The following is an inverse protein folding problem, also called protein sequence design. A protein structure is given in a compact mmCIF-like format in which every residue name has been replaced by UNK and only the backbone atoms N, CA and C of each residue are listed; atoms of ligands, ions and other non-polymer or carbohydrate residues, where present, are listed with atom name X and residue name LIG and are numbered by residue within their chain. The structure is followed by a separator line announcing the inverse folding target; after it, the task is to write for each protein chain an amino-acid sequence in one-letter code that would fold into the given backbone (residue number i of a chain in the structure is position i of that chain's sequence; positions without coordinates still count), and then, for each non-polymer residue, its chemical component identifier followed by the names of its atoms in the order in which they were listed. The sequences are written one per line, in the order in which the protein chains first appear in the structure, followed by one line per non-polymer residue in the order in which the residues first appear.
data_IF_862619196704
#
_entry.id   IF_862619196704
#
_cell.length_a   1.000
_cell.length_b   1.000
_cell.length_c   1.000
_cell.angle_alpha   90.00
_cell.angle_beta   90.00
_cell.angle_gamma   90.00
#
_symmetry.space_group_name_H-M   'P 1'
#
loop_
_entity.id
_entity.type
_entity.pdbx_description
1 polymer ?
#
# COMPACT_ATOMS: atom_id res chain seq x y z
N UNK A 1 -31.24 -2.80 5.66
CA UNK A 1 -30.97 -2.81 7.01
C UNK A 1 -29.26 -2.08 6.82
N UNK A 2 -28.90 -1.22 7.09
CA UNK A 2 -27.26 -0.54 7.00
C UNK A 2 -26.58 -1.23 7.65
N UNK A 3 -25.13 -1.57 7.87
CA UNK A 3 -24.45 -1.92 8.31
C UNK A 3 -23.97 -1.42 9.65
N UNK A 4 -23.09 -1.73 11.03
CA UNK A 4 -23.26 -0.66 11.66
C UNK A 4 -21.39 -0.78 11.54
N UNK A 5 -21.58 1.37 11.53
CA UNK A 5 -20.14 1.09 11.41
C UNK A 5 -19.58 2.57 10.36
N UNK A 6 -20.80 2.75 9.38
CA UNK A 6 -20.37 3.88 8.82
C UNK A 6 -20.45 5.38 9.03
N UNK A 7 -19.85 5.56 10.18
CA UNK A 7 -19.44 7.29 10.48
C UNK A 7 -19.00 7.77 8.72
N UNK A 8 -19.82 8.95 8.28
CA UNK A 8 -18.89 9.65 7.84
C UNK A 8 -17.90 10.13 7.75
N UNK A 9 -17.11 9.99 6.64
CA UNK A 9 -15.72 10.30 7.17
C UNK A 9 -15.73 11.59 6.83
N UNK A 10 -15.80 12.48 8.06
CA UNK A 10 -15.77 13.52 8.37
C UNK A 10 -14.28 14.32 8.71
N UNK A 11 -13.77 14.06 7.09
CA UNK A 11 -12.44 14.98 6.92
C UNK A 11 -12.18 15.20 5.36
N UNK A 12 -11.27 16.11 5.59
CA UNK A 12 -10.21 16.10 4.04
C UNK A 12 -8.34 16.16 4.62
N UNK A 13 -8.53 15.33 3.09
CA UNK A 13 -6.86 14.68 2.94
C UNK A 13 -6.19 15.55 1.45
N UNK A 14 -4.81 16.37 1.79
CA UNK A 14 -4.39 17.26 0.50
C UNK A 14 -3.24 16.00 0.09
N UNK A 15 -3.34 15.41 -1.54
CA UNK A 15 -2.15 15.03 -1.92
C UNK A 15 -1.99 15.90 -2.92
N UNK A 16 -0.50 16.36 -2.82
CA UNK A 16 -0.22 17.50 -4.18
C UNK A 16 1.49 16.88 -4.05
N UNK A 17 1.97 17.63 -5.67
CA UNK A 17 3.39 17.01 -6.08
C UNK A 17 3.91 18.34 -6.52
N UNK A 18 5.32 18.22 -6.67
CA UNK A 18 6.37 19.19 -7.34
C UNK A 18 6.15 20.83 -6.31
N UNK A 19 5.81 22.05 -7.30
CA UNK A 19 5.11 22.76 -6.55
C UNK A 19 4.41 23.15 -5.82
N UNK A 20 2.81 22.57 -6.28
CA UNK A 20 2.09 22.13 -5.38
C UNK A 20 2.08 21.69 -3.79
N UNK A 21 2.98 20.27 -3.70
CA UNK A 21 3.49 20.36 -2.89
C UNK A 21 3.88 20.72 -1.65
N UNK A 22 4.76 21.79 -1.89
CA UNK A 22 5.70 22.82 -1.77
C UNK A 22 4.49 24.16 -1.05
N UNK A 23 3.37 24.64 -1.73
CA UNK A 23 2.99 25.60 -1.32
C UNK A 23 2.21 24.78 -0.47
N UNK A 24 1.12 23.20 -0.13
CA UNK A 24 0.28 23.41 0.85
C UNK A 24 1.17 22.69 2.12
N UNK A 25 2.56 22.69 2.06
CA UNK A 25 3.46 22.60 3.49
C UNK A 25 3.77 23.77 4.18
N UNK A 26 3.73 24.99 3.01
CA UNK A 26 4.24 25.80 4.26
C UNK A 26 2.66 26.76 4.03
N UNK A 27 1.66 26.59 3.82
CA UNK A 27 0.46 26.95 4.10
C UNK A 27 -0.24 26.48 5.19
N UNK A 28 0.52 25.05 5.70
CA UNK A 28 -0.33 24.49 6.94
C UNK A 28 0.59 24.67 8.22
N UNK A 29 1.63 25.10 8.47
CA UNK A 29 2.35 25.40 9.38
C UNK A 29 1.74 25.65 10.70
N UNK A 30 0.61 26.45 10.46
CA UNK A 30 -0.49 26.65 11.31
C UNK A 30 -1.79 26.44 11.49
N UNK A 31 -2.44 25.85 12.27
CA UNK A 31 -3.67 25.14 12.68
C UNK A 31 -4.95 26.34 11.76
N UNK A 32 -5.19 26.26 10.92
CA UNK A 32 -5.87 27.17 9.90
C UNK A 32 -7.25 26.51 9.50
N UNK A 33 -7.45 24.86 9.33
CA UNK A 33 -8.24 23.72 8.81
C UNK A 33 -8.88 23.09 9.43
N UNK A 34 -9.62 22.99 9.99
CA UNK A 34 -10.51 22.26 11.32
C UNK A 34 -11.12 21.06 10.82
N UNK A 35 -11.05 20.40 9.10
CA UNK A 35 -11.40 19.46 8.63
C UNK A 35 -10.13 18.54 8.25
N UNK A 36 -9.28 19.01 8.14
CA UNK A 36 -8.03 18.75 7.35
C UNK A 36 -7.56 17.39 8.24
N UNK A 37 -7.45 16.32 7.79
CA UNK A 37 -7.00 15.11 8.46
C UNK A 37 -5.58 14.71 7.76
N UNK A 38 -5.21 14.69 6.74
CA UNK A 38 -3.81 14.45 6.37
C UNK A 38 -3.13 15.26 4.86
N UNK A 39 -2.26 15.62 4.92
CA UNK A 39 -1.24 15.96 4.21
C UNK A 39 -0.55 15.04 3.24
N UNK A 40 0.27 14.65 2.44
CA UNK A 40 0.94 13.67 1.80
C UNK A 40 1.34 15.08 0.26
N UNK A 41 2.75 15.11 0.64
CA UNK A 41 3.75 15.47 -0.16
C UNK A 41 4.48 15.19 -1.22
N UNK A 42 4.30 15.07 -2.38
CA UNK A 42 5.33 14.30 -3.17
C UNK A 42 6.21 15.50 -4.22
N UNK A 43 7.42 14.85 -3.65
CA UNK A 43 8.90 15.49 -4.20
C UNK A 43 8.81 16.83 -4.18
N UNK A 44 8.17 17.75 -3.22
CA UNK A 44 8.10 19.41 -3.17
C UNK A 44 9.52 19.88 -3.68
N UNK A 45 9.10 20.55 -4.39
CA UNK A 45 10.86 21.48 -4.68
C UNK A 45 11.36 22.42 -3.41
N UNK A 46 10.43 22.71 -2.89
CA UNK A 46 10.91 23.40 -1.57
C UNK A 46 10.53 22.90 -0.10
N UNK A 47 10.53 22.20 0.98
CA UNK A 47 10.60 22.28 2.02
C UNK A 47 10.62 23.04 3.27
N UNK A 48 9.33 22.92 4.10
CA UNK A 48 9.82 23.72 5.28
C UNK A 48 10.93 23.68 5.98
N UNK A 49 11.39 24.78 6.72
CA UNK A 49 12.71 24.48 7.83
C UNK A 49 12.43 22.75 8.28
N UNK A 50 13.93 22.05 8.77
CA UNK A 50 14.01 20.52 8.83
C UNK A 50 13.22 20.55 10.55
N UNK A 51 13.05 21.22 11.07
CA UNK A 51 12.33 21.85 12.32
C UNK A 51 11.61 22.14 12.80
N UNK A 52 10.91 22.54 11.54
CA UNK A 52 9.02 22.99 11.55
C UNK A 52 8.52 21.86 12.32
N UNK A 53 7.36 22.21 13.13
CA UNK A 53 6.37 21.61 13.71
C UNK A 53 4.89 22.03 12.85
N UNK A 54 4.47 20.71 12.35
CA UNK A 54 2.74 20.78 11.54
C UNK A 54 2.11 20.71 13.17
N UNK A 55 0.92 21.37 12.96
CA UNK A 55 -0.52 20.55 13.97
C UNK A 55 -0.33 19.44 14.28
N UNK A 56 -0.61 18.92 15.14
CA UNK A 56 -0.66 17.61 15.80
C UNK A 56 -2.30 16.70 15.18
N UNK A 57 -3.42 17.79 14.53
CA UNK A 57 -4.96 17.75 14.31
C UNK A 57 -4.51 16.84 12.93
N UNK A 58 -3.79 17.10 12.49
CA UNK A 58 -3.57 16.16 11.46
C UNK A 58 -2.20 15.54 10.80
N UNK A 59 -2.67 14.50 9.85
CA UNK A 59 -1.18 13.88 9.57
C UNK A 59 -0.33 14.14 8.02
N UNK A 60 1.28 14.00 8.20
CA UNK A 60 1.95 15.03 7.29
C UNK A 60 2.48 13.74 6.55
N UNK A 61 3.24 13.30 5.61
CA UNK A 61 3.92 12.62 5.06
C UNK A 61 4.68 13.81 3.78
N UNK A 62 5.80 13.25 3.49
CA UNK A 62 6.70 14.03 2.65
C UNK A 62 7.82 13.19 2.00
N UNK A 63 7.15 12.79 0.42
CA UNK A 63 8.27 11.68 -0.31
C UNK A 63 9.22 12.74 -1.20
N UNK A 64 10.45 12.52 -0.86
CA UNK A 64 11.43 13.12 -1.35
C UNK A 64 12.08 12.63 -2.77
N UNK A 65 12.06 13.10 -4.11
CA UNK A 65 13.23 12.44 -5.06
C UNK A 65 14.33 13.32 -5.00
N UNK A 66 15.32 13.09 -5.95
CA UNK A 66 16.43 13.35 -6.72
C UNK A 66 18.02 13.71 -5.67
N UNK A 67 18.60 14.44 -5.39
CA UNK A 67 19.87 14.44 -4.58
C UNK A 67 19.96 15.80 -3.88
N UNK A 68 18.87 16.65 -4.13
CA UNK A 68 18.70 18.01 -3.61
C UNK A 68 17.23 18.43 -3.38
N UNK A 69 17.03 18.99 -2.09
CA UNK A 69 15.63 20.13 -1.75
C UNK A 69 16.02 21.23 -1.17
N UNK A 70 15.53 22.37 -1.79
CA UNK A 70 15.25 23.58 -1.73
C UNK A 70 14.47 23.56 0.14
N UNK A 71 15.34 24.17 1.25
CA UNK A 71 14.51 24.59 2.58
C UNK A 71 14.21 25.83 2.76
N UNK A 72 13.04 26.19 3.20
CA UNK A 72 12.67 27.97 3.28
C UNK A 72 13.13 27.88 5.25
N UNK A 73 13.43 28.56 5.32
CA UNK A 73 14.17 28.74 6.73
C UNK A 73 13.56 30.28 7.30
N UNK A 74 12.84 30.97 8.48
CA UNK A 74 12.48 31.97 8.68
C UNK A 74 13.57 32.25 9.99
N UNK A 75 14.68 32.71 9.52
CA UNK A 75 15.50 33.68 11.13
C UNK A 75 14.38 34.15 12.08
N UNK A 76 14.68 33.57 13.36
CA UNK A 76 13.89 34.33 14.21
C UNK A 76 15.09 35.06 15.30
N UNK A 77 15.42 36.14 14.71
CA UNK A 77 16.41 36.97 16.01
C UNK A 77 15.58 37.22 16.85
N UNK A 78 16.31 36.81 18.12
CA UNK A 78 15.50 37.46 19.62
C UNK A 78 15.17 38.85 19.40
N UNK A 79 13.64 39.26 19.62
CA UNK A 79 13.42 40.73 19.67
C UNK A 79 12.68 41.31 18.56
N UNK A 80 13.38 40.76 17.03
CA UNK A 80 12.43 40.95 15.52
C UNK A 80 12.09 39.59 15.13
N UNK A 81 10.73 39.91 15.15
CA UNK A 81 9.90 39.02 14.21
C UNK A 81 9.63 39.79 12.61
N UNK A 82 11.23 40.17 11.70
CA UNK A 82 10.71 40.31 10.22
C UNK A 82 11.40 40.53 9.31
N UNK A 83 12.24 39.19 9.35
CA UNK A 83 13.68 39.19 8.62
C UNK A 83 13.06 38.03 7.25
N UNK A 84 13.47 38.39 5.90
CA UNK A 84 13.25 37.71 4.63
C UNK A 84 13.29 35.96 5.05
N UNK A 85 12.42 35.32 4.76
CA UNK A 85 12.61 34.19 4.58
C UNK A 85 13.80 33.89 3.75
N UNK A 86 15.22 32.53 4.40
CA UNK A 86 16.09 32.82 3.33
C UNK A 86 15.56 31.10 2.90
N UNK A 87 16.01 30.71 1.67
CA UNK A 87 16.10 29.64 0.98
C UNK A 87 17.86 28.83 1.09
N UNK A 88 17.91 27.85 1.12
CA UNK A 88 18.80 27.01 0.93
C UNK A 88 18.88 25.56 0.59
N UNK A 89 19.81 25.41 -0.86
CA UNK A 89 19.44 23.50 -1.14
C UNK A 89 19.91 22.94 0.23
N UNK A 90 19.72 21.85 0.37
CA UNK A 90 20.22 20.47 1.26
C UNK A 90 20.53 19.69 0.44
N UNK A 91 21.54 18.52 0.31
CA UNK A 91 21.58 17.42 -0.10
C UNK A 91 21.04 16.53 0.67
N UNK A 92 19.86 15.64 -0.36
CA UNK A 92 19.44 14.55 -0.03
C UNK A 92 20.11 12.94 -0.14
N UNK A 93 20.73 12.87 1.16
CA UNK A 93 21.13 11.42 0.42
C UNK A 93 20.07 10.17 0.86
N UNK A 94 19.56 9.54 -0.27
CA UNK A 94 19.26 8.69 -0.50
C UNK A 94 18.87 7.30 -0.08
N UNK A 95 20.34 7.00 0.21
CA UNK A 95 20.78 5.78 1.33
C UNK A 95 20.76 4.71 0.23
N UNK A 96 20.86 3.60 0.91
CA UNK A 96 21.01 2.27 0.47
C UNK A 96 20.12 1.41 -0.13
N UNK A 97 18.71 2.30 -0.30
CA UNK A 97 17.87 1.50 -1.09
C UNK A 97 16.54 0.81 -0.13
N UNK A 98 16.98 0.62 1.56
CA UNK A 98 15.87 0.29 2.60
C UNK A 98 14.56 1.05 2.66
N UNK A 99 14.38 2.29 2.22
CA UNK A 99 13.53 3.18 2.00
C UNK A 99 13.59 4.06 3.04
N UNK A 100 14.94 4.71 3.26
CA UNK A 100 15.58 5.56 4.27
C UNK A 100 14.48 6.61 4.51
N UNK A 101 13.86 6.83 5.80
CA UNK A 101 13.77 7.89 6.60
C UNK A 101 14.79 9.07 7.00
N UNK A 102 13.88 10.39 6.88
CA UNK A 102 15.04 11.25 7.01
C UNK A 102 14.96 11.61 8.63
N UNK A 103 15.94 11.98 9.10
CA UNK A 103 15.97 12.53 10.53
C UNK A 103 15.35 13.81 11.34
N UNK A 104 14.19 14.32 10.51
CA UNK A 104 13.98 15.85 10.37
C UNK A 104 12.55 15.59 11.05
N UNK A 105 11.96 17.22 11.55
CA UNK A 105 10.64 17.15 12.71
C UNK A 105 9.34 16.99 11.93
N UNK A 106 9.19 16.18 10.58
CA UNK A 106 8.45 15.26 10.07
C UNK A 106 8.37 14.48 9.32
N UNK A 107 7.73 13.21 9.62
CA UNK A 107 7.57 12.23 8.34
C UNK A 107 8.52 12.35 6.83
N UNK A 108 9.28 12.61 6.25
CA UNK A 108 9.62 12.52 5.32
C UNK A 108 10.77 11.09 5.07
N UNK A 109 11.09 10.62 3.33
CA UNK A 109 11.42 9.33 2.79
C UNK A 109 12.01 9.98 1.66
N UNK A 110 13.20 9.26 1.53
CA UNK A 110 14.00 9.28 0.25
C UNK A 110 13.66 7.72 -0.48
N UNK A 111 13.55 7.79 -1.48
CA UNK A 111 13.71 6.20 -2.76
C UNK A 111 15.51 6.30 -3.70
N UNK A 112 15.83 5.32 -3.58
CA UNK A 112 17.59 5.46 -4.10
C UNK A 112 17.00 5.24 -5.34
N UNK A 113 17.96 5.72 -6.04
CA UNK A 113 18.01 6.10 -7.77
C UNK A 113 16.70 6.05 -8.39
N UNK A 114 16.03 7.51 -7.91
CA UNK A 114 14.76 7.45 -8.63
C UNK A 114 14.99 9.17 -8.67
N UNK A 115 14.07 9.77 -9.78
CA UNK A 115 14.03 11.48 -10.04
C UNK A 115 12.22 11.84 -9.63
N UNK A 116 12.17 13.16 -8.89
CA UNK A 116 10.79 13.92 -9.46
C UNK A 116 10.28 12.99 -10.78
N UNK A 117 8.58 12.34 -10.48
CA UNK A 117 7.91 11.88 -11.32
C UNK A 117 7.99 10.35 -10.70
N UNK A 118 8.78 9.61 -9.95
CA UNK A 118 8.57 8.35 -9.65
C UNK A 118 7.30 8.12 -9.79
N UNK A 119 6.28 8.68 -9.56
CA UNK A 119 5.22 8.08 -8.81
C UNK A 119 4.07 8.33 -9.56
N UNK A 120 4.35 8.60 -11.20
CA UNK A 120 3.66 9.39 -11.77
C UNK A 120 3.39 8.24 -12.77
N UNK A 121 2.60 7.49 -13.10
CA UNK A 121 2.81 6.26 -14.20
C UNK A 121 2.75 7.07 -15.79
N UNK A 122 2.57 8.08 -15.73
CA UNK A 122 2.55 8.21 -17.79
C UNK A 122 3.84 9.09 -17.36
N UNK A 123 4.79 9.17 -16.91
CA UNK A 123 6.34 10.00 -17.04
C UNK A 123 7.46 8.68 -16.98
N UNK A 124 8.09 9.00 -17.94
CA UNK A 124 9.69 8.33 -18.18
C UNK A 124 9.97 8.03 -16.64
N UNK A 125 9.89 8.74 -16.13
CA UNK A 125 10.43 8.64 -14.40
C UNK A 125 9.99 7.60 -13.88
N UNK A 126 9.45 6.80 -14.15
CA UNK A 126 8.36 6.29 -13.56
C UNK A 126 8.68 4.70 -13.03
N UNK A 127 8.93 4.47 -11.23
CA UNK A 127 9.32 3.48 -10.75
C UNK A 127 8.26 2.24 -9.82
N UNK A 128 7.94 1.44 -10.58
CA UNK A 128 7.01 1.08 -9.78
C UNK A 128 7.29 0.13 -8.48
N UNK A 129 8.82 -0.08 -8.34
CA UNK A 129 9.36 -0.55 -7.01
C UNK A 129 9.00 0.72 -5.86
N UNK A 130 9.49 1.71 -6.35
CA UNK A 130 9.38 2.85 -5.43
C UNK A 130 8.33 3.55 -4.95
N UNK A 131 7.32 3.87 -5.87
CA UNK A 131 5.29 4.08 -6.03
C UNK A 131 5.22 3.35 -5.62
N UNK A 132 5.67 1.69 -5.25
CA UNK A 132 4.90 0.90 -4.72
C UNK A 132 5.22 1.13 -2.87
N UNK A 133 6.01 1.87 -2.83
CA UNK A 133 6.54 1.93 -0.66
C UNK A 133 6.01 3.33 -0.92
N UNK A 134 6.11 4.15 -1.21
CA UNK A 134 5.69 5.58 -1.57
C UNK A 134 4.50 5.42 -1.12
N UNK A 135 3.28 4.56 -2.03
CA UNK A 135 1.89 4.78 -1.92
C UNK A 135 1.40 4.26 -1.09
N UNK A 136 2.26 2.95 -0.29
CA UNK A 136 1.83 2.45 0.74
C UNK A 136 2.19 3.15 1.94
N UNK A 137 3.05 3.97 2.21
CA UNK A 137 3.30 4.67 2.98
C UNK A 137 2.23 6.16 3.13
N UNK A 138 1.80 6.99 2.20
CA UNK A 138 0.76 7.82 2.12
C UNK A 138 -0.23 6.81 2.13
N UNK A 139 -1.03 5.90 2.00
CA UNK A 139 -2.53 5.40 2.35
C UNK A 139 -2.18 4.76 4.12
N UNK A 140 -1.14 4.40 4.90
CA UNK A 140 -0.94 4.34 5.69
C UNK A 140 -1.49 5.98 6.33
N UNK A 141 -0.53 6.88 6.40
CA UNK A 141 -0.48 8.19 6.52
C UNK A 141 -2.62 8.90 6.63
N UNK A 142 -2.44 8.86 5.26
CA UNK A 142 -4.32 9.03 5.24
C UNK A 142 -5.26 8.14 6.10
N UNK A 143 -5.11 6.78 6.12
CA UNK A 143 -5.67 5.89 6.81
C UNK A 143 -5.81 6.55 8.05
N UNK A 144 -4.67 6.55 8.80
CA UNK A 144 -4.33 6.91 10.37
C UNK A 144 -5.25 8.68 10.45
N UNK A 145 -5.09 8.89 9.09
CA UNK A 145 -6.24 10.51 9.66
C UNK A 145 -7.27 10.85 9.95
N UNK A 146 -7.74 9.51 8.87
CA UNK A 146 -9.21 9.53 8.71
C UNK A 146 -10.02 8.41 9.35
N UNK A 147 -8.69 7.96 10.69
CA UNK A 147 -8.88 6.91 11.92
C UNK A 147 -9.78 5.33 11.01
N UNK A 148 -9.30 5.20 9.85
CA UNK A 148 -9.64 3.91 9.57
C UNK A 148 -9.15 3.02 9.89
N UNK A 149 -10.00 1.90 10.58
CA UNK A 149 -9.69 0.88 10.61
C UNK A 149 -9.92 -0.47 9.91
N UNK A 150 -8.95 -1.04 9.24
CA UNK A 150 -9.24 -1.90 8.42
C UNK A 150 -8.90 -2.93 8.52
N UNK A 151 -10.44 -4.17 8.66
CA UNK A 151 -10.19 -5.31 9.43
C UNK A 151 -9.80 -6.34 7.78
N UNK A 152 -8.59 -6.43 6.97
CA UNK A 152 -8.34 -6.88 6.05
C UNK A 152 -7.72 -8.32 6.23
N UNK A 153 -7.58 -8.56 8.02
CA UNK A 153 -7.56 -10.24 7.94
C UNK A 153 -8.80 -10.71 7.82
N UNK A 154 -9.91 -10.01 8.49
CA UNK A 154 -11.31 -10.77 7.96
C UNK A 154 -11.76 -11.17 7.11
N UNK A 155 -11.37 -10.24 5.76
CA UNK A 155 -11.98 -10.19 4.60
C UNK A 155 -10.95 -11.07 3.73
N UNK A 156 -9.71 -11.32 4.36
CA UNK A 156 -8.96 -12.81 3.72
C UNK A 156 -8.96 -14.18 4.46
N UNK A 157 -9.44 -14.21 5.43
CA UNK A 157 -9.70 -15.11 6.15
C UNK A 157 -11.68 -15.99 5.58
N UNK A 158 -12.57 -14.81 5.21
CA UNK A 158 -13.35 -15.59 4.75
C UNK A 158 -13.41 -15.73 3.58
N UNK A 159 -12.46 -14.51 2.40
CA UNK A 159 -12.19 -15.34 0.98
C UNK A 159 -11.65 -17.21 0.69
N UNK A 160 -10.60 -16.68 2.11
CA UNK A 160 -10.26 -18.43 2.02
C UNK A 160 -11.19 -19.22 2.48
N UNK A 161 -12.29 -19.17 3.53
CA UNK A 161 -13.22 -20.24 3.93
C UNK A 161 -14.50 -20.46 2.94
N UNK A 162 -14.48 -19.09 2.09
CA UNK A 162 -15.42 -19.37 1.08
C UNK A 162 -14.95 -20.11 -0.48
N UNK A 163 -13.78 -20.14 -0.36
CA UNK A 163 -13.14 -20.81 -1.81
C UNK A 163 -12.94 -22.28 -1.46
N UNK A 164 -12.62 -22.65 0.08
CA UNK A 164 -11.96 -23.93 0.29
C UNK A 164 -13.65 -24.60 0.39
N UNK A 165 -14.95 -23.96 1.07
CA UNK A 165 -15.98 -24.78 0.60
C UNK A 165 -16.72 -24.37 -0.77
N UNK A 166 -15.85 -24.49 -1.79
CA UNK A 166 -16.51 -24.47 -2.94
C UNK A 166 -17.30 -23.22 -3.43
N UNK A 167 -17.42 -22.54 -2.49
CA UNK A 167 -18.40 -21.17 -2.99
C UNK A 167 -17.46 -20.08 -3.71
N UNK A 168 -16.65 -20.50 -4.86
CA UNK A 168 -16.09 -19.21 -5.71
C UNK A 168 -17.14 -18.03 -6.09
N UNK A 169 -18.13 -17.84 -6.27
CA UNK A 169 -19.46 -16.61 -6.49
C UNK A 169 -19.18 -16.08 -5.43
N UNK A 170 -19.62 -16.55 -4.21
CA UNK A 170 -19.50 -15.86 -3.01
C UNK A 170 -18.03 -14.96 -2.88
N UNK A 171 -17.09 -15.87 -2.73
CA UNK A 171 -15.82 -15.40 -2.67
C UNK A 171 -15.60 -14.49 -3.70
N UNK A 172 -15.69 -14.34 -4.64
CA UNK A 172 -15.65 -13.37 -5.94
C UNK A 172 -16.07 -11.75 -5.99
N UNK A 173 -17.49 -12.17 -4.89
CA UNK A 173 -18.32 -10.51 -4.95
C UNK A 173 -17.53 -9.49 -3.71
N UNK A 174 -16.46 -10.42 -3.05
CA UNK A 174 -15.48 -9.67 -1.67
C UNK A 174 -14.23 -9.44 -2.88
N UNK A 175 -14.03 -9.24 -3.64
CA UNK A 175 -12.68 -9.35 -4.56
C UNK A 175 -12.77 -8.24 -5.49
N UNK A 176 -12.02 -7.14 -6.19
CA UNK A 176 -12.14 -6.13 -7.04
C UNK A 176 -12.73 -7.01 -8.45
N UNK A 177 -13.33 -6.20 -9.46
CA UNK A 177 -13.86 -6.94 -10.73
C UNK A 177 -12.28 -7.19 -11.85
N UNK A 178 -11.15 -6.20 -11.33
CA UNK A 178 -9.90 -6.18 -11.96
C UNK A 178 -8.89 -7.22 -11.05
N UNK A 179 -9.36 -7.90 -10.07
CA UNK A 179 -8.31 -8.76 -9.13
C UNK A 179 -7.50 -9.67 -10.01
N UNK A 180 -6.30 -10.12 -9.46
CA UNK A 180 -5.49 -11.21 -10.45
C UNK A 180 -4.75 -11.98 -9.25
N UNK A 181 -4.51 -13.20 -9.50
CA UNK A 181 -4.01 -13.81 -9.27
C UNK A 181 -2.70 -14.66 -9.72
N UNK A 182 -1.60 -15.04 -9.49
CA UNK A 182 -0.70 -15.53 -9.91
C UNK A 182 -0.19 -16.36 -8.81
N UNK A 183 0.08 -17.70 -9.53
CA UNK A 183 0.80 -18.83 -8.91
C UNK A 183 1.99 -18.61 -9.43
N UNK A 184 2.96 -18.11 -8.66
CA UNK A 184 4.80 -17.51 -9.36
C UNK A 184 5.44 -18.99 -9.83
N UNK A 185 5.34 -20.31 -9.32
CA UNK A 185 6.14 -21.25 -9.78
C UNK A 185 5.89 -21.52 -10.91
N UNK A 186 4.52 -21.58 -11.28
CA UNK A 186 3.54 -22.42 -12.61
C UNK A 186 3.35 -21.09 -13.80
N UNK A 187 3.30 -19.87 -13.40
CA UNK A 187 2.45 -18.85 -13.89
C UNK A 187 1.21 -18.53 -13.92
N UNK A 188 0.41 -19.70 -13.37
CA UNK A 188 -0.62 -20.02 -13.76
C UNK A 188 -1.72 -19.08 -12.47
N UNK A 189 -3.02 -18.74 -13.00
CA UNK A 189 -3.68 -17.67 -12.05
C UNK A 189 -4.90 -17.15 -13.41
N UNK A 190 -5.57 -16.00 -12.90
CA UNK A 190 -6.50 -15.14 -13.65
C UNK A 190 -6.49 -13.85 -13.55
N UNK A 191 -7.31 -12.96 -14.39
CA UNK A 191 -6.94 -11.64 -14.44
C UNK A 191 -8.83 -11.40 -14.31
N UNK A 192 -9.23 -10.36 -13.45
CA UNK A 192 -10.93 -10.32 -13.53
C UNK A 192 -11.34 -11.27 -12.89
N UNK A 193 -12.81 -10.71 -12.84
CA UNK A 193 -13.74 -11.76 -12.31
C UNK A 193 -13.96 -13.32 -12.82
N UNK A 194 -14.67 -13.34 -14.23
CA UNK A 194 -14.63 -13.81 -15.34
C UNK A 194 -13.17 -14.81 -15.03
N UNK A 195 -12.27 -14.72 -15.29
CA UNK A 195 -10.90 -15.76 -15.26
C UNK A 195 -10.91 -16.40 -13.82
N UNK A 196 -10.82 -15.65 -12.90
CA UNK A 196 -10.61 -15.72 -11.95
C UNK A 196 -11.83 -17.12 -11.72
N UNK A 197 -12.37 -16.60 -11.22
CA UNK A 197 -14.13 -17.96 -11.84
C UNK A 197 -13.94 -19.23 -12.42
N UNK A 198 -13.24 -18.98 -13.49
CA UNK A 198 -12.67 -20.11 -14.04
C UNK A 198 -11.66 -20.87 -13.50
N UNK A 199 -10.96 -20.23 -13.27
CA UNK A 199 -9.53 -20.82 -11.94
C UNK A 199 -9.67 -21.12 -10.96
N UNK A 200 -10.53 -20.61 -10.37
CA UNK A 200 -10.84 -21.97 -8.88
C UNK A 200 -11.76 -22.67 -9.43
N UNK A 201 -12.64 -22.87 -10.45
CA UNK A 201 -13.64 -24.14 -10.83
C UNK A 201 -13.12 -25.07 -11.05
N UNK A 202 -12.17 -24.70 -12.10
CA UNK A 202 -11.39 -25.65 -13.66
C UNK A 202 -9.88 -25.72 -13.15
N UNK A 203 -8.93 -25.46 -12.67
CA UNK A 203 -8.12 -25.29 -12.25
C UNK A 203 -7.32 -25.15 -11.09
N UNK A 204 -8.24 -24.95 -9.66
CA UNK A 204 -7.96 -24.87 -8.48
C UNK A 204 -8.18 -26.06 -7.32
N UNK A 205 -9.71 -26.72 -7.97
CA UNK A 205 -10.47 -28.43 -7.54
C UNK A 205 -10.77 -28.55 -8.86
N UNK A 206 -11.02 -29.92 -8.05
CA UNK A 206 -10.82 -30.48 -6.94
C UNK A 206 -9.18 -30.47 -6.02
N UNK A 207 -9.32 -30.68 -5.05
CA UNK A 207 -8.22 -30.92 -4.58
C UNK A 207 -8.06 -31.86 -3.60
N UNK A 208 -6.91 -32.49 -3.62
CA UNK A 208 -6.83 -34.24 -2.98
C UNK A 208 -7.31 -34.06 -1.55
N UNK A 209 -8.08 -35.57 -1.40
CA UNK A 209 -8.76 -35.27 -0.16
C UNK A 209 -8.34 -35.09 1.37
N UNK A 210 -6.73 -35.05 1.09
CA UNK A 210 -5.86 -35.04 2.18
C UNK A 210 -5.24 -33.86 2.21
N UNK A 211 -5.11 -33.18 2.00
CA UNK A 211 -5.30 -31.59 1.23
C UNK A 211 -5.11 -30.81 2.49
N UNK A 212 -4.41 -30.17 3.43
CA UNK A 212 -4.34 -29.29 4.41
C UNK A 212 -3.17 -28.53 4.11
N UNK A 213 -3.90 -26.44 4.21
CA UNK A 213 -3.09 -25.81 4.90
C UNK A 213 -3.17 -25.18 6.13
N UNK A 214 -1.63 -25.20 6.77
CA UNK A 214 -1.67 -24.78 8.03
C UNK A 214 -0.81 -23.04 8.17
N UNK A 215 -1.43 -22.02 8.35
CA UNK A 215 -0.52 -20.67 8.76
C UNK A 215 0.22 -21.09 9.56
N UNK A 216 1.30 -20.90 8.62
CA UNK A 216 2.70 -20.51 9.76
C UNK A 216 2.89 -19.58 10.33
N UNK A 217 2.65 -18.40 9.84
CA UNK A 217 3.33 -17.04 10.19
C UNK A 217 1.96 -15.76 9.15
N UNK A 218 1.90 -14.63 9.71
CA UNK A 218 1.01 -13.75 8.90
C UNK A 218 1.48 -12.19 8.95
N UNK A 219 1.99 -11.57 8.32
CA UNK A 219 2.36 -10.30 8.29
C UNK A 219 1.13 -9.03 7.85
N UNK A 220 0.69 -8.47 8.81
CA UNK A 220 -0.18 -7.51 8.39
C UNK A 220 1.08 -6.39 8.08
N UNK A 221 0.41 -5.43 6.66
CA UNK A 221 0.81 -4.72 6.46
C UNK A 221 -0.50 -3.38 6.22
N UNK A 222 -0.32 -2.30 6.16
CA UNK A 222 -1.52 -1.31 5.83
C UNK A 222 -2.34 -1.54 4.12
N UNK A 223 -1.91 -1.99 3.08
CA UNK A 223 -2.86 -2.46 2.14
C UNK A 223 -2.51 -4.25 1.42
N UNK A 224 -2.06 -4.87 2.45
CA UNK A 224 -0.99 -6.10 2.24
C UNK A 224 -1.45 -7.09 3.31
N UNK A 225 -1.65 -8.28 2.98
CA UNK A 225 -1.45 -9.42 4.00
C UNK A 225 -0.34 -10.59 3.32
N UNK A 226 0.54 -11.00 4.01
CA UNK A 226 1.59 -11.95 3.85
C UNK A 226 1.26 -13.34 4.55
N UNK A 227 0.71 -14.23 3.99
CA UNK A 227 0.63 -15.41 4.64
C UNK A 227 2.22 -16.89 4.42
N UNK A 228 2.56 -17.00 5.45
CA UNK A 228 3.04 -18.08 5.19
C UNK A 228 2.37 -19.50 5.75
N UNK A 229 2.24 -20.35 4.84
CA UNK A 229 1.33 -21.72 4.68
C UNK A 229 2.45 -22.89 4.50
N UNK A 230 2.15 -23.67 5.87
CA UNK A 230 2.33 -25.19 5.48
C UNK A 230 1.86 -26.33 4.71
N UNK A 231 1.98 -26.20 3.52
CA UNK A 231 0.94 -27.27 2.78
C UNK A 231 1.00 -28.57 2.48
N UNK A 232 0.60 -29.58 2.67
CA UNK A 232 0.82 -30.99 2.56
C UNK A 232 -0.70 -31.80 2.20
N UNK A 233 0.12 -32.65 1.23
CA UNK A 233 -1.41 -33.57 0.62
C UNK A 233 -0.48 -35.04 -0.23
N UNK A 234 -1.19 -36.02 -0.28
CA UNK A 234 -0.86 -37.20 -0.71
C UNK A 234 -1.53 -36.80 -2.48
N UNK A 235 0.09 -36.58 -3.30
CA UNK A 235 -0.48 -36.79 -4.68
C UNK A 235 -1.21 -37.73 -5.03
N UNK A 236 -2.84 -37.85 -5.01
CA UNK A 236 -3.38 -38.95 -5.78
C UNK A 236 -3.86 -38.52 -7.11
N UNK A 237 -3.94 -37.23 -7.78
CA UNK A 237 -4.38 -36.52 -8.72
C UNK A 237 -3.40 -35.67 -9.07
N UNK A 238 -3.58 -35.53 -10.92
CA UNK A 238 -2.63 -34.09 -11.02
C UNK A 238 -3.11 -32.55 -10.45
N UNK A 239 -2.44 -31.73 -10.17
CA UNK A 239 -2.35 -30.90 -9.33
C UNK A 239 -2.04 -29.39 -10.21
N UNK A 240 -2.89 -28.96 -11.65
CA UNK A 240 -2.15 -28.49 -12.37
C UNK A 240 -1.25 -27.08 -11.92
N UNK A 241 -1.51 -26.36 -11.24
CA UNK A 241 -1.76 -25.03 -10.21
C UNK A 241 -0.04 -25.38 -9.24
N UNK A 242 0.57 -26.24 -8.83
CA UNK A 242 1.38 -26.78 -7.99
C UNK A 242 2.58 -27.69 -9.06
N UNK A 243 1.48 -28.38 -9.67
CA UNK A 243 2.51 -29.88 -10.23
C UNK A 243 2.19 -30.03 -11.82
N UNK A 244 2.21 -29.41 -12.76
CA UNK A 244 1.65 -29.03 -13.77
C UNK A 244 2.61 -30.30 -14.88
N UNK A 245 1.51 -30.82 -15.17
CA UNK A 245 1.41 -32.63 -16.09
C UNK A 245 2.02 -33.74 -15.29
N UNK A 246 2.63 -33.54 -14.25
CA UNK A 246 2.53 -34.63 -13.15
C UNK A 246 1.25 -35.66 -13.09
N UNK A 247 1.40 -36.81 -13.41
CA UNK A 247 0.12 -37.72 -13.04
C UNK A 247 0.45 -38.07 -11.67
N UNK A 248 -0.49 -38.08 -10.65
CA UNK A 248 -0.48 -38.87 -9.58
C UNK A 248 0.10 -39.74 -9.14
N UNK A 249 1.12 -39.59 -8.30
CA UNK A 249 2.52 -40.38 -7.70
C UNK A 249 2.56 -41.43 -6.72
N UNK A 250 1.08 -40.60 -5.73
CA UNK A 250 0.90 -41.60 -4.47
C UNK A 250 1.75 -41.37 -3.62
N UNK A 251 2.21 -39.96 -3.78
CA UNK A 251 3.68 -39.81 -2.76
C UNK A 251 3.00 -38.23 -1.99
N UNK A 252 3.61 -38.66 -0.54
CA UNK A 252 3.06 -37.41 0.35
C UNK A 252 3.99 -36.21 -0.27
N UNK A 253 3.40 -34.75 -0.30
CA UNK A 253 3.92 -33.68 -0.61
C UNK A 253 4.13 -32.86 0.08
N UNK A 254 4.96 -32.08 0.56
CA UNK A 254 5.21 -31.43 1.74
C UNK A 254 5.77 -29.62 1.32
N UNK A 255 4.61 -28.74 1.68
CA UNK A 255 5.52 -27.65 0.71
C UNK A 255 5.50 -25.78 1.89
N UNK A 256 6.25 -25.56 1.28
CA UNK A 256 6.57 -24.14 2.24
C UNK A 256 5.57 -23.09 0.93
N UNK A 257 4.58 -22.26 1.45
CA UNK A 257 3.59 -21.67 0.30
C UNK A 257 3.70 -20.19 1.36
N UNK A 258 4.02 -19.52 -0.08
CA UNK A 258 3.87 -17.64 0.58
C UNK A 258 2.74 -17.19 -0.24
N UNK A 259 1.78 -16.40 0.38
CA UNK A 259 0.58 -15.86 -0.25
C UNK A 259 0.64 -14.78 -0.09
N UNK A 260 0.70 -13.90 -0.95
CA UNK A 260 0.66 -12.24 -0.99
C UNK A 260 -0.67 -11.65 -1.45
N UNK A 261 -1.17 -11.07 -0.74
CA UNK A 261 -2.48 -10.61 -0.85
C UNK A 261 -2.71 -9.14 -0.35
N UNK A 262 -3.40 -8.37 -2.13
CA UNK A 262 -2.72 -7.11 -1.63
C UNK A 262 -4.38 -6.28 -1.88
N UNK A 263 -4.84 -4.93 -1.33
CA UNK A 263 -5.85 -4.37 -1.21
C UNK A 263 -5.38 -3.18 -2.10
N UNK A 264 -5.97 -2.86 -3.13
CA UNK A 264 -6.11 -2.06 -3.81
C UNK A 264 -7.19 -1.04 -3.62
N UNK A 265 -6.94 0.35 -2.98
CA UNK A 265 -8.64 0.64 -2.33
C UNK A 265 -9.11 1.39 -3.23
N UNK A 266 -9.16 1.73 -4.29
CA UNK A 266 -9.69 2.61 -5.56
C UNK A 266 -11.42 2.00 -5.62
N UNK A 267 -11.66 1.55 -4.83
CA UNK A 267 -13.22 1.50 -5.09
C UNK A 267 -13.76 0.60 -3.93
N UNK A 268 -14.51 1.37 -2.75
CA UNK A 268 -15.91 0.79 -2.34
C UNK A 268 -16.97 0.73 -3.56
N UNK A 269 -18.23 -0.33 -3.18
CA UNK A 269 -19.31 -0.11 -3.51
C UNK A 269 -19.94 1.06 -4.09
N UNK A 270 -19.94 2.05 -2.95
CA UNK A 270 -20.09 3.58 -2.69
C UNK A 270 -19.06 4.43 -3.33
N UNK A 271 -18.64 4.01 -4.60
CA UNK A 271 -18.22 5.59 -5.59
C UNK A 271 -17.93 6.93 -4.65
N UNK A 272 -17.53 7.31 -3.83
CA UNK A 272 -17.71 8.72 -3.56
C UNK A 272 -16.36 8.91 -2.40
N UNK A 273 -15.82 9.61 -3.38
CA UNK A 273 -14.54 10.61 -3.12
C UNK A 273 -15.39 11.80 -4.00
#
# INVERSE_FOLDING_TARGET
MPLPGTSALTGTCRVAFGNAASLILEGHLKPSHPKLCAIVAYYPSIIPSLHARFPPSFKVLVHLADTEVGVKTHPQVLGISGGKAKMTNKHINPGAGYGEGLKISFPAYTYAGVDSGFAERDLDEYDAVAESVAFTRSLTTVRRGFRIDTKIETVRDDLVDMTAAGNTDGALKSIRPFAHLINGPTLTGGVGTKNLNQFYSDFFQPLPPTFRARLLSRTIGTDRIVDELYVTFTHTQEIPWILPAIPATNKKVEIAMVSISRENIWCSPRGRL
#
